data_IF_856374863796
#
_entry.id   IF_856374863796
#
_cell.length_a   1.000
_cell.length_b   1.000
_cell.length_c   1.000
_cell.angle_alpha   90.00
_cell.angle_beta   90.00
_cell.angle_gamma   90.00
#
_symmetry.space_group_name_H-M   'P 1'
#
loop_
_entity.id
_entity.type
_entity.pdbx_description
1 polymer ?
#
# COMPACT_ATOMS: atom_id res chain seq x y z
N UNK A 1 12.21 22.69 15.53
CA UNK A 1 12.55 21.67 15.66
C UNK A 1 12.30 20.55 14.63
N UNK A 2 13.34 19.70 14.59
CA UNK A 2 14.06 19.14 13.58
C UNK A 2 12.66 18.05 12.88
N UNK A 3 11.73 17.12 13.69
CA UNK A 3 10.47 16.60 13.39
C UNK A 3 9.69 17.26 12.30
N UNK A 4 9.28 18.93 12.67
CA UNK A 4 8.47 19.78 11.91
C UNK A 4 8.95 20.16 10.54
N UNK A 5 10.44 20.19 10.41
CA UNK A 5 11.02 20.34 8.94
C UNK A 5 11.33 19.14 8.60
N UNK A 6 11.38 17.93 9.11
CA UNK A 6 11.23 16.31 8.16
C UNK A 6 9.96 15.88 7.67
N UNK A 7 8.76 16.57 8.65
CA UNK A 7 7.33 15.83 8.36
C UNK A 7 6.29 16.95 6.96
N UNK A 8 7.77 18.26 6.86
CA UNK A 8 6.70 19.79 6.13
C UNK A 8 7.90 18.81 4.81
N UNK A 9 8.70 18.33 4.72
CA UNK A 9 9.38 17.87 3.39
C UNK A 9 9.06 16.52 2.97
N UNK A 10 8.82 15.56 4.35
CA UNK A 10 7.80 14.04 3.72
C UNK A 10 6.42 14.74 3.53
N UNK A 11 6.06 15.58 4.03
CA UNK A 11 4.17 15.98 2.87
C UNK A 11 4.12 16.82 1.81
N UNK A 12 5.51 17.01 1.39
CA UNK A 12 5.67 17.95 0.24
C UNK A 12 5.82 17.30 -0.90
N UNK A 13 5.57 15.83 -0.75
CA UNK A 13 6.51 15.22 -1.90
C UNK A 13 5.17 14.49 -2.65
N UNK A 14 5.21 13.82 -3.86
CA UNK A 14 3.96 13.72 -4.72
C UNK A 14 3.70 12.01 -4.40
N UNK A 15 4.68 11.39 -3.35
CA UNK A 15 4.27 10.09 -3.06
C UNK A 15 4.44 9.78 -2.00
N UNK A 16 3.64 9.69 -1.09
CA UNK A 16 3.44 9.12 0.18
C UNK A 16 3.05 7.94 0.90
N UNK A 17 3.99 7.21 1.38
CA UNK A 17 3.34 5.62 1.80
C UNK A 17 3.46 5.73 2.83
N UNK A 18 2.32 5.19 3.82
CA UNK A 18 2.36 4.90 5.33
C UNK A 18 1.57 3.63 5.48
N UNK A 19 2.16 3.42 6.73
CA UNK A 19 1.85 1.71 7.74
C UNK A 19 1.62 2.21 9.01
N UNK A 20 0.88 1.36 9.83
CA UNK A 20 1.10 1.35 11.71
C UNK A 20 0.62 -0.39 11.65
N UNK A 21 1.73 -0.23 12.90
CA UNK A 21 1.68 -1.78 13.89
C UNK A 21 1.05 -1.03 15.10
N UNK A 22 0.43 -2.13 16.25
CA UNK A 22 -0.34 -1.84 17.15
C UNK A 22 0.59 -2.07 18.20
N UNK A 23 1.12 -1.25 19.04
CA UNK A 23 1.50 -1.49 20.41
C UNK A 23 0.79 -1.68 21.40
N UNK A 24 1.72 -1.78 22.79
CA UNK A 24 1.10 -1.62 24.10
C UNK A 24 1.90 -0.77 24.64
N UNK A 25 1.19 0.29 24.99
CA UNK A 25 2.39 1.36 26.05
C UNK A 25 1.64 1.05 27.29
N UNK A 26 3.00 0.78 28.54
CA UNK A 26 2.97 0.58 30.05
C UNK A 26 2.85 2.12 30.39
N UNK A 27 1.59 2.77 31.33
CA UNK A 27 1.58 4.09 31.63
C UNK A 27 3.02 3.55 33.21
N UNK A 28 2.99 4.65 33.21
CA UNK A 28 4.10 4.96 33.99
C UNK A 28 3.23 4.84 35.65
N UNK A 29 2.20 5.21 35.81
CA UNK A 29 1.12 4.98 37.27
C UNK A 29 0.83 3.49 37.33
N UNK A 30 0.47 2.10 38.19
CA UNK A 30 -0.40 1.44 38.32
C UNK A 30 -1.20 1.18 37.29
N UNK A 31 -1.59 0.75 36.12
CA UNK A 31 -3.01 0.83 35.25
C UNK A 31 -2.53 -0.03 34.06
N UNK A 32 -3.50 -0.50 33.89
CA UNK A 32 -3.58 -1.46 32.66
C UNK A 32 -2.77 -1.49 31.83
N UNK A 33 -1.82 -2.18 30.47
CA UNK A 33 -1.40 -1.76 29.41
C UNK A 33 -2.03 -1.38 28.50
N UNK A 34 -2.42 -0.05 27.81
CA UNK A 34 -2.90 1.03 27.25
C UNK A 34 -2.54 0.52 25.02
N UNK A 35 -3.33 -0.01 24.63
CA UNK A 35 -3.03 -0.31 22.91
C UNK A 35 -3.03 1.01 22.80
N UNK A 36 -1.88 1.65 21.30
CA UNK A 36 -1.41 2.84 20.63
C UNK A 36 -1.17 2.03 19.42
N UNK A 37 -0.61 3.04 18.47
CA UNK A 37 -0.26 2.72 17.08
C UNK A 37 0.95 3.55 16.57
N UNK A 38 1.97 2.42 16.43
CA UNK A 38 3.15 2.83 15.84
C UNK A 38 3.08 3.30 14.80
N UNK A 39 2.88 4.29 13.53
CA UNK A 39 2.81 5.08 12.06
C UNK A 39 4.01 5.10 11.70
N UNK A 40 4.70 4.56 10.62
CA UNK A 40 5.16 4.75 9.93
C UNK A 40 4.89 5.56 8.32
N UNK A 41 5.06 6.96 7.98
CA UNK A 41 4.85 7.33 6.99
C UNK A 41 6.23 7.84 6.07
N UNK A 42 6.61 7.32 5.06
CA UNK A 42 7.93 7.46 3.68
C UNK A 42 7.54 8.13 2.59
N UNK A 43 8.54 8.74 2.28
CA UNK A 43 8.54 9.51 1.27
C UNK A 43 10.38 9.34 0.69
N UNK A 44 10.00 9.71 -0.74
CA UNK A 44 11.72 10.23 -1.41
C UNK A 44 12.36 10.78 -0.68
N UNK A 45 12.41 11.83 0.52
CA UNK A 45 12.76 12.70 1.43
C UNK A 45 13.03 12.10 2.43
N UNK A 46 12.31 11.57 3.53
CA UNK A 46 12.70 11.07 4.67
C UNK A 46 11.78 9.98 4.92
N UNK A 47 11.50 9.97 6.31
CA UNK A 47 10.89 8.98 7.28
C UNK A 47 10.32 9.60 8.49
N UNK A 48 8.78 9.54 8.68
CA UNK A 48 8.51 9.68 10.15
C UNK A 48 7.79 8.77 10.60
N UNK A 49 8.30 8.40 11.90
CA UNK A 49 7.14 7.77 12.97
C UNK A 49 6.34 8.21 14.05
N UNK A 50 5.31 8.46 14.16
CA UNK A 50 4.55 9.15 15.32
C UNK A 50 3.75 7.87 16.31
N UNK A 51 3.56 8.16 17.13
CA UNK A 51 3.09 7.09 18.47
C UNK A 51 2.21 7.55 18.48
N UNK A 52 1.08 7.26 18.60
CA UNK A 52 -0.50 7.82 18.66
C UNK A 52 -1.35 6.94 19.24
N UNK A 53 -2.86 6.84 20.20
CA UNK A 53 -3.50 6.29 20.17
C UNK A 53 -4.57 6.11 18.67
N UNK A 54 -4.56 6.90 18.01
CA UNK A 54 -5.36 6.82 16.90
C UNK A 54 -4.27 6.34 15.38
N UNK A 55 -5.30 5.41 14.27
CA UNK A 55 -4.52 5.08 13.62
C UNK A 55 -3.73 5.71 12.51
N UNK A 56 -2.55 5.36 11.50
CA UNK A 56 -2.00 6.24 10.40
C UNK A 56 -2.56 7.08 9.72
N UNK A 57 -4.33 6.61 9.63
CA UNK A 57 -4.88 7.28 8.52
C UNK A 57 -5.15 8.86 9.09
N UNK A 58 -5.45 9.16 10.28
CA UNK A 58 -5.63 9.71 11.17
C UNK A 58 -4.27 11.10 11.74
N UNK A 59 -3.96 10.37 11.86
CA UNK A 59 -2.19 11.31 11.58
C UNK A 59 -2.01 11.53 10.42
N UNK A 60 -1.99 11.01 9.38
CA UNK A 60 -2.26 11.08 7.91
C UNK A 60 -2.86 12.63 7.56
N UNK A 61 -4.06 12.70 7.96
CA UNK A 61 -4.86 13.89 7.93
C UNK A 61 -4.87 14.79 8.52
N UNK A 62 -4.04 14.64 9.57
CA UNK A 62 -2.79 15.52 10.22
C UNK A 62 -1.71 16.39 9.75
N UNK A 63 -1.03 15.54 9.12
CA UNK A 63 0.02 15.88 8.01
C UNK A 63 -0.30 16.27 6.69
N UNK A 64 -1.36 15.80 5.99
CA UNK A 64 -2.08 16.70 5.40
C UNK A 64 -2.50 18.17 5.12
N UNK A 65 -2.81 18.48 5.94
CA UNK A 65 -3.03 20.12 6.49
C UNK A 65 -1.80 20.90 6.42
N UNK A 66 -0.57 20.09 6.81
CA UNK A 66 0.69 20.97 6.54
C UNK A 66 1.26 20.83 5.44
N UNK A 67 0.70 20.08 4.20
CA UNK A 67 1.10 20.35 3.25
C UNK A 67 0.71 21.64 2.37
N UNK A 68 1.41 22.74 1.44
CA UNK A 68 1.36 23.54 0.80
C UNK A 68 0.22 23.43 -0.20
N UNK A 69 -0.67 24.06 -0.31
CA UNK A 69 -1.96 23.85 -1.06
C UNK A 69 -1.67 24.37 -2.40
N UNK A 70 -0.37 24.91 -2.79
CA UNK A 70 -0.32 24.99 -4.21
C UNK A 70 0.38 23.92 -4.79
N UNK A 71 0.62 22.82 -4.22
CA UNK A 71 1.12 21.16 -4.63
C UNK A 71 -0.18 20.65 -5.30
N UNK A 72 -0.08 19.57 -5.90
CA UNK A 72 -1.21 18.73 -6.55
C UNK A 72 -1.41 17.69 -5.26
N UNK A 73 -2.60 17.34 -5.45
CA UNK A 73 -3.02 16.37 -3.99
C UNK A 73 -1.87 14.53 -4.84
N UNK A 74 -1.15 14.41 -3.42
CA UNK A 74 -0.36 13.50 -3.16
C UNK A 74 -0.72 12.14 -3.98
N UNK A 75 0.14 11.10 -4.13
CA UNK A 75 -0.45 9.34 -3.62
C UNK A 75 -0.13 9.09 -2.49
N UNK A 76 -1.42 8.56 -1.56
CA UNK A 76 -1.60 8.04 -0.59
C UNK A 76 -1.30 6.64 -0.78
N UNK A 77 -0.09 6.17 -0.41
CA UNK A 77 0.15 4.77 -0.43
C UNK A 77 0.04 3.92 0.71
N UNK A 78 -0.87 2.63 1.17
CA UNK A 78 -1.31 2.38 2.53
C UNK A 78 -1.67 1.40 1.59
N UNK A 79 -1.84 0.01 2.62
CA UNK A 79 -2.72 -0.95 2.75
C UNK A 79 -4.14 -0.88 2.20
N UNK A 80 -5.19 -1.48 2.36
CA UNK A 80 -6.71 -1.68 1.98
C UNK A 80 -7.44 -1.67 3.18
N UNK A 81 -7.02 -0.92 4.32
CA UNK A 81 -7.34 -1.03 5.99
C UNK A 81 -8.58 0.27 5.53
N UNK A 82 -9.68 -0.27 5.96
CA UNK A 82 -11.08 0.69 5.88
C UNK A 82 -10.81 1.96 7.03
N UNK A 83 -10.12 1.46 7.95
CA UNK A 83 -9.80 2.96 9.09
C UNK A 83 -9.02 3.86 8.50
N UNK A 84 -8.42 3.68 6.92
CA UNK A 84 -8.07 5.02 6.02
C UNK A 84 -8.64 5.82 5.46
N UNK A 85 -9.82 5.32 4.76
CA UNK A 85 -10.68 5.81 3.54
C UNK A 85 -11.07 7.13 3.76
N UNK A 86 -11.97 6.89 5.19
CA UNK A 86 -12.04 8.52 5.39
C UNK A 86 -10.99 9.77 5.50
N UNK A 87 -10.14 9.57 5.19
CA UNK A 87 -8.48 10.14 5.88
C UNK A 87 -7.72 10.74 4.08
N UNK A 88 -8.20 10.10 3.05
CA UNK A 88 -7.51 10.23 2.17
C UNK A 88 -8.11 11.11 1.29
N UNK A 89 -9.08 11.70 1.31
CA UNK A 89 -9.56 13.20 0.73
C UNK A 89 -8.61 14.10 0.23
N UNK A 90 -8.60 14.60 -0.75
CA UNK A 90 -7.50 15.48 -1.62
C UNK A 90 -6.39 14.85 -1.89
N UNK A 91 -6.09 13.82 -1.57
CA UNK A 91 -5.27 12.99 -2.42
C UNK A 91 -5.45 12.03 -3.57
N UNK A 92 -4.45 11.12 -4.33
CA UNK A 92 -4.27 10.05 -5.40
C UNK A 92 -4.65 8.44 -4.31
N UNK A 93 -5.65 7.92 -4.14
CA UNK A 93 -5.53 6.75 -3.05
C UNK A 93 -5.45 5.86 -3.93
N UNK A 94 -4.08 5.13 -3.22
CA UNK A 94 -2.84 3.75 -4.44
C UNK A 94 -3.10 2.76 -3.03
N UNK A 95 -3.02 1.65 -3.43
CA UNK A 95 -3.29 0.00 -2.32
C UNK A 95 -1.77 -0.34 -2.55
N UNK A 96 -1.33 -0.39 -1.30
CA UNK A 96 0.26 -1.74 -2.04
C UNK A 96 -0.04 -2.99 -2.29
N UNK A 97 0.90 -3.42 -3.35
CA UNK A 97 1.18 -4.64 -4.18
C UNK A 97 1.22 -5.38 -3.15
N UNK A 98 2.62 -5.20 -2.23
CA UNK A 98 2.89 -6.18 -0.86
C UNK A 98 2.17 -6.32 -0.41
N UNK A 99 1.31 -5.45 0.48
CA UNK A 99 0.29 -6.36 1.37
C UNK A 99 -0.76 -7.03 0.49
N UNK A 100 -1.05 -7.07 -0.69
CA UNK A 100 -2.08 -7.77 -1.15
C UNK A 100 -1.17 -9.72 -1.63
N UNK A 101 0.18 -9.45 -2.22
CA UNK A 101 1.70 -10.19 -2.01
C UNK A 101 1.18 -11.45 -0.58
N UNK A 102 1.34 -10.45 0.77
CA UNK A 102 1.40 -11.17 1.97
C UNK A 102 0.28 -12.14 1.90
N UNK A 103 -1.26 -11.39 1.48
CA UNK A 103 -1.86 -12.99 1.55
C UNK A 103 -1.92 -13.94 1.02
N UNK A 104 -1.36 -13.66 -0.21
CA UNK A 104 -1.17 -15.09 -0.51
C UNK A 104 0.34 -16.32 0.23
N UNK A 105 1.11 -15.38 0.73
CA UNK A 105 2.02 -16.14 1.20
C UNK A 105 1.14 -16.65 2.74
N UNK A 106 0.74 -15.94 3.17
CA UNK A 106 -0.36 -16.69 4.21
C UNK A 106 -1.17 -18.24 4.00
N UNK A 107 -1.73 -17.53 2.93
CA UNK A 107 -2.94 -18.44 2.09
C UNK A 107 -2.11 -19.57 1.78
N UNK A 108 -0.39 -19.67 2.22
CA UNK A 108 0.23 -21.07 1.45
C UNK A 108 -0.14 -22.25 1.17
N UNK A 109 -0.39 -22.73 2.74
CA UNK A 109 -0.35 -23.96 3.00
C UNK A 109 -2.08 -24.44 1.96
N UNK A 110 -3.04 -23.74 1.22
CA UNK A 110 -4.16 -24.19 0.87
C UNK A 110 -3.76 -24.34 -0.72
N UNK A 111 -2.79 -23.95 -1.16
CA UNK A 111 -2.57 -23.83 -2.78
C UNK A 111 -0.92 -23.39 -2.99
N UNK A 112 0.11 -24.09 -2.32
CA UNK A 112 1.70 -23.95 -2.93
C UNK A 112 2.02 -23.13 -3.85
N UNK A 113 1.45 -24.16 -5.12
CA UNK A 113 1.94 -24.02 -6.37
C UNK A 113 1.30 -22.71 -6.56
N UNK A 114 -0.19 -22.76 -7.05
CA UNK A 114 -0.73 -21.16 -7.23
C UNK A 114 -0.29 -20.03 -6.21
N UNK A 115 0.19 -20.05 -5.61
CA UNK A 115 0.46 -19.23 -3.74
C UNK A 115 1.95 -18.43 -4.78
N UNK A 116 2.74 -19.09 -5.22
CA UNK A 116 4.02 -19.29 -5.50
C UNK A 116 3.86 -18.88 -7.01
N UNK A 117 2.98 -19.12 -7.85
CA UNK A 117 2.66 -18.66 -9.32
C UNK A 117 1.91 -16.97 -8.83
N UNK A 118 1.47 -16.71 -8.26
CA UNK A 118 0.94 -15.19 -7.96
C UNK A 118 1.99 -14.19 -6.95
N UNK A 119 2.89 -15.04 -6.53
CA UNK A 119 4.14 -14.49 -5.82
C UNK A 119 5.41 -13.82 -6.60
N UNK A 120 5.43 -14.86 -7.79
CA UNK A 120 6.32 -14.66 -9.09
C UNK A 120 6.19 -12.99 -9.71
N UNK A 121 4.43 -13.58 -10.17
CA UNK A 121 4.01 -12.50 -11.06
C UNK A 121 4.48 -11.03 -10.29
N UNK A 122 3.82 -10.92 -9.07
CA UNK A 122 3.75 -9.98 -8.05
C UNK A 122 5.84 -9.04 -8.57
N UNK A 123 6.52 -10.59 -8.00
CA UNK A 123 7.86 -10.42 -8.36
C UNK A 123 8.40 -9.31 -9.47
N UNK A 124 7.99 -9.89 -10.41
CA UNK A 124 8.26 -9.27 -11.88
C UNK A 124 7.84 -8.24 -12.23
N UNK A 125 6.51 -7.50 -11.70
CA UNK A 125 6.35 -6.37 -11.61
C UNK A 125 7.32 -5.40 -10.43
N UNK A 126 7.99 -5.97 -9.65
CA UNK A 126 8.76 -4.90 -8.63
C UNK A 126 10.17 -4.80 -9.21
N UNK A 127 10.66 -6.37 -10.18
CA UNK A 127 12.27 -6.26 -10.81
C UNK A 127 12.19 -5.46 -11.72
N UNK A 128 10.69 -5.02 -12.67
CA UNK A 128 10.45 -3.74 -14.05
C UNK A 128 11.00 -2.74 -13.17
N UNK A 129 9.97 -2.54 -11.79
CA UNK A 129 9.88 -1.38 -11.13
C UNK A 129 11.63 -0.83 -10.62
N UNK A 130 12.20 -1.91 -10.16
CA UNK A 130 13.92 -1.83 -10.25
C UNK A 130 14.39 -0.71 -11.17
N UNK A 131 14.54 -1.93 -12.22
CA UNK A 131 14.84 -0.60 -13.80
C UNK A 131 14.06 0.04 -13.64
N UNK A 132 12.92 0.48 -14.13
CA UNK A 132 12.15 1.82 -14.03
C UNK A 132 12.54 2.86 -13.52
N UNK A 133 13.06 2.83 -12.10
CA UNK A 133 13.80 3.94 -11.27
C UNK A 133 14.82 4.76 -11.80
N UNK A 134 15.26 3.76 -13.39
CA UNK A 134 16.85 4.57 -13.53
C UNK A 134 16.42 5.65 -14.73
N UNK A 135 15.04 5.74 -15.19
CA UNK A 135 14.75 6.16 -16.05
C UNK A 135 13.64 7.96 -15.51
N UNK A 136 13.40 8.40 -15.81
CA UNK A 136 12.42 9.46 -15.73
C UNK A 136 10.81 9.14 -15.02
N UNK A 137 10.18 10.16 -14.50
CA UNK A 137 8.36 9.54 -13.66
C UNK A 137 7.78 9.59 -14.88
N UNK A 138 7.71 9.80 -16.07
CA UNK A 138 7.17 9.59 -17.28
C UNK A 138 7.77 8.56 -17.79
N UNK A 139 8.69 8.27 -18.22
CA UNK A 139 9.38 7.13 -19.18
C UNK A 139 8.74 5.84 -18.12
N UNK A 140 9.33 5.75 -16.88
CA UNK A 140 8.97 5.07 -15.79
C UNK A 140 7.19 4.77 -15.79
N UNK A 141 6.63 5.17 -15.75
CA UNK A 141 4.96 4.94 -15.79
C UNK A 141 5.03 4.29 -17.46
N UNK A 142 5.39 5.03 -18.43
CA UNK A 142 5.11 4.29 -19.75
C UNK A 142 5.94 2.73 -19.65
N UNK A 143 6.84 2.43 -19.02
CA UNK A 143 7.19 1.47 -19.32
C UNK A 143 6.41 0.44 -17.52
N UNK A 144 5.89 0.85 -17.25
CA UNK A 144 4.69 0.16 -16.79
C UNK A 144 3.65 -0.56 -17.30
N UNK A 145 2.80 1.11 -17.91
CA UNK A 145 2.07 0.13 -19.05
C UNK A 145 2.23 -0.49 -20.31
N UNK A 146 3.70 -0.65 -20.55
CA UNK A 146 3.87 -1.49 -21.26
C UNK A 146 4.09 -3.26 -20.85
N UNK A 147 5.05 -3.07 -20.11
CA UNK A 147 5.31 -4.17 -19.53
C UNK A 147 4.92 -4.88 -18.31
N UNK A 148 4.37 -3.61 -17.50
CA UNK A 148 3.74 -4.40 -16.09
C UNK A 148 2.32 -4.63 -16.08
N UNK A 149 1.80 -3.82 -16.82
CA UNK A 149 0.18 -3.90 -17.06
C UNK A 149 -0.07 -5.31 -17.08
N UNK A 150 0.47 -5.94 -18.88
CA UNK A 150 0.16 -7.36 -19.17
C UNK A 150 -0.11 -8.05 -18.10
N UNK A 151 0.97 -8.30 -17.19
CA UNK A 151 1.29 -9.12 -15.59
C UNK A 151 0.08 -9.21 -14.84
N UNK A 152 -0.25 -7.64 -14.81
CA UNK A 152 -1.12 -7.47 -13.71
C UNK A 152 -2.62 -8.05 -14.42
N UNK A 153 -2.70 -7.70 -15.54
CA UNK A 153 -3.95 -8.20 -16.07
C UNK A 153 -4.49 -9.67 -15.98
N UNK A 154 -2.53 -10.44 -16.32
CA UNK A 154 -2.96 -11.85 -16.01
C UNK A 154 -3.10 -12.45 -15.05
N UNK A 155 -2.48 -11.29 -13.58
CA UNK A 155 -2.50 -11.32 -12.13
C UNK A 155 -4.15 -11.38 -11.89
N UNK A 156 -5.13 -10.78 -12.76
CA UNK A 156 -6.76 -10.54 -12.37
C UNK A 156 -7.66 -11.68 -12.97
N UNK A 157 -7.27 -11.82 -14.62
CA UNK A 157 -8.01 -13.11 -14.82
C UNK A 157 -7.45 -14.43 -13.83
N UNK A 158 -6.00 -14.96 -13.53
CA UNK A 158 -6.43 -16.12 -12.62
C UNK A 158 -6.74 -15.77 -10.81
N UNK A 159 -7.01 -14.64 -10.92
CA UNK A 159 -8.13 -14.56 -9.81
C UNK A 159 -9.25 -14.67 -9.89
N UNK A 160 -9.74 -13.96 -11.36
CA UNK A 160 -11.10 -13.90 -11.23
C UNK A 160 -11.42 -15.54 -11.67
N UNK A 161 -10.63 -16.30 -12.63
CA UNK A 161 -11.22 -17.48 -13.47
C UNK A 161 -11.14 -18.56 -12.39
N UNK A 162 -10.01 -18.31 -11.11
CA UNK A 162 -10.26 -19.32 -10.11
C UNK A 162 -11.59 -19.56 -9.16
N UNK A 163 -11.54 -18.15 -8.86
CA UNK A 163 -13.27 -17.92 -8.46
C UNK A 163 -14.68 -18.47 -8.96
N UNK A 164 -14.60 -18.43 -10.69
CA UNK A 164 -15.06 -18.98 -11.15
C UNK A 164 -15.11 -20.39 -11.16
N UNK A 165 -14.39 -20.91 -11.67
CA UNK A 165 -14.63 -22.09 -11.64
C UNK A 165 -14.33 -22.88 -10.21
N UNK A 166 -14.93 -22.13 -9.23
CA UNK A 166 -14.24 -22.43 -7.91
C UNK A 166 -13.15 -23.61 -7.65
N UNK A 167 -12.22 -23.11 -7.97
CA UNK A 167 -10.77 -23.66 -7.31
C UNK A 167 -10.52 -24.15 -5.82
N UNK A 168 -10.94 -22.52 -5.20
CA UNK A 168 -10.93 -22.43 -4.00
C UNK A 168 -12.06 -22.12 -3.51
N UNK A 169 -12.06 -22.43 -2.20
CA UNK A 169 -13.59 -21.90 -1.76
C UNK A 169 -13.13 -20.28 -1.40
N UNK A 170 -14.67 -19.52 -1.29
CA UNK A 170 -14.75 -17.73 -1.45
C UNK A 170 -14.56 -17.67 -0.24
N UNK A 171 -14.44 -18.24 0.66
CA UNK A 171 -14.63 -17.66 2.56
C UNK A 171 -13.35 -18.64 3.05
N UNK A 172 -12.25 -19.24 1.99
CA UNK A 172 -10.55 -19.97 2.55
C UNK A 172 -9.86 -18.21 2.15
N UNK A 173 -8.61 -18.93 2.78
CA UNK A 173 -7.55 -17.47 2.98
C UNK A 173 -7.35 -17.16 1.68
N UNK A 174 -7.32 -18.14 0.86
CA UNK A 174 -6.87 -18.00 -0.74
C UNK A 174 -8.08 -16.87 -1.22
N UNK A 175 -9.11 -17.61 -1.24
CA UNK A 175 -9.95 -17.17 -1.85
C UNK A 175 -10.36 -15.79 -1.38
N UNK A 176 -10.14 -15.08 -0.02
CA UNK A 176 -9.87 -13.88 0.45
C UNK A 176 -9.08 -12.93 -0.17
N UNK A 177 -7.59 -14.06 -0.62
CA UNK A 177 -6.59 -13.25 -1.52
C UNK A 177 -6.67 -13.02 -2.50
N UNK A 178 -7.93 -13.60 -3.12
CA UNK A 178 -8.03 -13.46 -4.59
C UNK A 178 -9.25 -12.27 -4.77
N UNK A 179 -10.19 -12.55 -3.88
CA UNK A 179 -10.94 -11.37 -3.71
C UNK A 179 -10.13 -9.68 -3.41
N UNK A 180 -9.37 -9.87 -2.59
CA UNK A 180 -8.83 -8.68 -2.25
C UNK A 180 -8.07 -8.07 -3.76
N UNK A 181 -7.63 -8.75 -3.88
CA UNK A 181 -7.18 -8.10 -5.56
C UNK A 181 -7.96 -7.82 -6.51
N UNK A 182 -9.01 -8.47 -6.68
CA UNK A 182 -10.10 -8.21 -7.85
C UNK A 182 -10.75 -6.37 -7.36
N UNK A 183 -11.17 -6.96 -6.00
CA UNK A 183 -11.85 -5.46 -5.47
C UNK A 183 -11.02 -4.57 -4.97
N UNK A 184 -10.18 -4.41 -5.37
CA UNK A 184 -8.93 -2.82 -5.11
C UNK A 184 -8.41 -3.00 -6.57
N UNK A 185 -8.56 -3.73 -7.64
CA UNK A 185 -7.29 -3.47 -8.63
C UNK A 185 -6.86 -2.47 -9.47
N UNK A 186 -8.07 -1.34 -9.75
CA UNK A 186 -7.72 0.26 -9.92
C UNK A 186 -6.85 0.53 -8.65
N UNK A 187 -7.19 0.53 -7.54
CA UNK A 187 -6.44 1.40 -6.41
C UNK A 187 -4.77 0.30 -6.57
N UNK A 188 -4.87 -0.87 -6.74
CA UNK A 188 -3.45 -1.45 -6.70
C UNK A 188 -2.46 -0.87 -7.56
N UNK A 189 -3.15 -0.50 -9.17
CA UNK A 189 -2.46 -0.33 -10.53
C UNK A 189 -2.27 1.28 -10.60
N UNK A 190 -2.59 1.87 -9.64
CA UNK A 190 -2.26 3.28 -9.63
C UNK A 190 -0.40 3.93 -10.03
N UNK A 191 -0.21 2.97 -10.03
CA UNK A 191 1.53 3.30 -10.18
C UNK A 191 1.62 3.31 -11.79
N UNK A 192 1.04 2.60 -12.62
CA UNK A 192 1.03 2.40 -14.12
C UNK A 192 0.42 3.65 -14.89
N UNK A 193 -0.56 4.65 -13.86
CA UNK A 193 -1.12 5.57 -14.65
C UNK A 193 -0.88 7.10 -14.06
N UNK A 194 0.19 7.34 -12.77
CA UNK A 194 0.60 8.39 -12.04
C UNK A 194 2.08 8.34 -11.97
N UNK A 195 2.49 9.66 -12.91
CA UNK A 195 3.86 9.89 -12.44
C UNK A 195 4.42 9.68 -11.27
N UNK A 196 5.44 9.25 -10.85
CA UNK A 196 6.63 9.03 -9.65
C UNK A 196 6.22 8.02 -9.13
#
# INVERSE_FOLDING_TARGET
PIFEIVAKTLISDDVIAFDDTKIKIQPEEKGGSKSAWASCFVSRHGVVYILDRRHAGKCFEDLLKKRPKYLKPPVALSDALPAYEGYKKDTIDAHCLTHARRRFKVAEEEGPEFCQAVVDLVGEIYDIDIEAKKVDDIERMKLHQEVSAPIFEQLIEEMEGSLETKRFLPNSDLGRAAKYIIEHQDKLRVFMNVPG
#
